data_IF_786717400163
#
_entry.id   IF_786717400163
#
_cell.length_a   1.000
_cell.length_b   1.000
_cell.length_c   1.000
_cell.angle_alpha   90.00
_cell.angle_beta   90.00
_cell.angle_gamma   90.00
#
_symmetry.space_group_name_H-M   'P 1'
#
loop_
_entity.id
_entity.type
_entity.pdbx_description
1 polymer ?
#
# COMPACT_ATOMS: atom_id res chain seq x y z
N UNK A 1 -15.34 -6.39 -2.31
CA UNK A 1 -16.29 -6.34 -1.51
C UNK A 1 -16.74 -5.13 -0.37
N UNK A 2 -16.12 -5.38 0.42
CA UNK A 2 -16.09 -4.50 1.89
C UNK A 2 -16.11 -2.99 1.83
N UNK A 3 -15.52 -2.36 0.83
CA UNK A 3 -15.68 -0.69 0.54
C UNK A 3 -16.92 -0.81 -0.29
N UNK A 4 -17.34 -1.64 -0.86
CA UNK A 4 -18.35 -1.90 -2.06
C UNK A 4 -19.65 -1.98 -1.54
N UNK A 5 -20.05 -3.13 -0.99
CA UNK A 5 -20.83 -2.37 0.73
C UNK A 5 -21.18 -1.19 1.01
N UNK A 6 -19.84 -1.01 2.24
CA UNK A 6 -20.02 0.39 2.88
C UNK A 6 -19.91 1.29 2.47
N UNK A 7 -19.70 1.49 0.87
CA UNK A 7 -19.79 2.77 -0.35
C UNK A 7 -21.47 3.21 -0.68
N UNK A 8 -22.30 1.68 -0.50
CA UNK A 8 -23.57 1.75 -1.10
C UNK A 8 -24.40 2.30 0.26
N UNK A 9 -24.18 2.65 1.36
CA UNK A 9 -24.42 3.15 2.28
C UNK A 9 -24.30 5.14 2.29
N UNK A 10 -23.59 5.41 1.23
CA UNK A 10 -23.36 7.06 1.12
C UNK A 10 -24.65 7.53 0.33
N UNK A 11 -25.53 8.59 0.26
CA UNK A 11 -25.95 9.17 -0.62
C UNK A 11 -25.53 10.09 -1.00
N UNK A 12 -24.40 9.74 -2.14
CA UNK A 12 -23.62 10.90 -3.13
C UNK A 12 -24.16 10.34 -4.65
N UNK A 13 -24.56 12.03 -4.77
CA UNK A 13 -25.09 11.88 -5.85
C UNK A 13 -24.49 11.71 -6.82
N UNK A 14 -24.40 10.65 -7.85
CA UNK A 14 -23.62 10.29 -8.46
C UNK A 14 -23.47 11.61 -10.34
N UNK A 15 -23.28 11.76 -10.85
CA UNK A 15 -22.86 12.42 -12.12
C UNK A 15 -23.96 11.93 -12.97
N UNK A 16 -24.40 11.99 -14.13
CA UNK A 16 -24.39 11.14 -15.62
C UNK A 16 -23.60 10.28 -15.65
N UNK A 17 -23.68 8.98 -16.73
CA UNK A 17 -23.07 7.97 -17.11
C UNK A 17 -22.35 8.55 -17.67
N UNK A 18 -22.66 8.94 -18.92
CA UNK A 18 -21.30 9.71 -19.51
C UNK A 18 -20.49 10.65 -18.98
N UNK A 19 -20.79 11.09 -17.86
CA UNK A 19 -19.21 12.14 -17.34
C UNK A 19 -18.82 10.58 -16.36
N UNK A 20 -19.14 9.97 -15.84
CA UNK A 20 -18.48 9.07 -15.14
C UNK A 20 -17.93 8.22 -16.12
N UNK A 21 -18.45 7.92 -17.46
CA UNK A 21 -17.64 7.24 -18.76
C UNK A 21 -16.18 8.05 -19.05
N UNK A 22 -16.52 9.38 -18.82
CA UNK A 22 -15.52 10.31 -19.29
C UNK A 22 -14.52 10.00 -18.25
N UNK A 23 -14.65 10.57 -17.26
CA UNK A 23 -13.34 10.64 -15.59
C UNK A 23 -13.01 9.14 -16.02
N UNK A 24 -13.53 8.20 -16.33
CA UNK A 24 -13.17 6.75 -16.12
C UNK A 24 -12.27 6.73 -17.24
N UNK A 25 -12.47 7.06 -18.80
CA UNK A 25 -11.55 7.31 -19.82
C UNK A 25 -10.14 8.24 -19.56
N UNK A 26 -10.54 9.27 -18.74
CA UNK A 26 -9.77 10.40 -18.31
C UNK A 26 -8.46 9.54 -17.25
N UNK A 27 -8.62 9.30 -16.73
CA UNK A 27 -7.94 8.68 -15.41
C UNK A 27 -7.46 7.18 -15.82
N UNK A 28 -7.73 6.03 -17.03
CA UNK A 28 -7.87 5.73 -17.61
C UNK A 28 -6.15 5.67 -18.29
N UNK A 29 -6.26 7.07 -19.13
CA UNK A 29 -5.45 7.07 -19.76
C UNK A 29 -4.25 8.57 -19.31
N UNK A 30 -4.40 8.61 -18.41
CA UNK A 30 -3.44 9.22 -17.85
C UNK A 30 -1.83 8.88 -17.51
N UNK A 31 -1.20 10.05 -17.79
CA UNK A 31 0.44 9.77 -17.25
C UNK A 31 1.31 10.28 -17.10
N UNK A 32 2.31 10.18 -16.41
CA UNK A 32 2.99 11.47 -16.11
C UNK A 32 4.06 12.47 -16.76
N UNK A 33 3.64 11.79 -18.37
CA UNK A 33 3.88 13.01 -18.96
C UNK A 33 2.44 14.42 -19.60
N UNK A 34 1.31 13.71 -19.24
CA UNK A 34 0.14 14.23 -19.69
C UNK A 34 -1.31 14.80 -18.07
N UNK A 35 -0.59 14.34 -17.68
CA UNK A 35 -1.32 14.36 -16.34
C UNK A 35 -1.95 16.26 -15.52
N UNK A 36 -1.04 17.06 -16.33
CA UNK A 36 -1.50 18.38 -16.52
C UNK A 36 -2.32 18.85 -17.27
N UNK A 37 -2.75 18.58 -18.45
CA UNK A 37 -3.14 18.78 -19.44
C UNK A 37 -4.89 18.04 -19.19
N UNK A 38 -4.46 16.56 -19.02
CA UNK A 38 -5.92 15.13 -18.29
C UNK A 38 -6.46 16.28 -16.96
N UNK A 39 -5.47 16.46 -15.78
CA UNK A 39 -6.67 17.35 -14.76
C UNK A 39 -7.07 18.51 -15.10
N UNK A 40 -6.58 19.57 -16.01
CA UNK A 40 -7.69 21.03 -16.45
C UNK A 40 -8.80 20.36 -17.22
N UNK A 41 -8.77 19.53 -18.05
CA UNK A 41 -9.81 18.93 -18.70
C UNK A 41 -10.81 17.99 -17.60
N UNK A 42 -10.00 17.59 -16.49
CA UNK A 42 -10.93 16.80 -16.15
C UNK A 42 -11.33 17.92 -14.86
N UNK A 43 -10.77 19.25 -13.94
CA UNK A 43 -11.09 20.54 -13.69
C UNK A 43 -12.31 20.68 -13.82
N UNK A 44 -12.71 21.14 -15.30
CA UNK A 44 -13.78 21.41 -16.27
C UNK A 44 -14.77 20.96 -15.97
N UNK A 45 -14.62 19.68 -16.43
CA UNK A 45 -16.02 18.40 -15.97
C UNK A 45 -16.12 18.80 -14.15
N UNK A 46 -15.36 18.64 -13.43
CA UNK A 46 -15.48 18.36 -12.11
C UNK A 46 -16.56 20.42 -12.00
N UNK A 47 -15.97 20.90 -12.31
CA UNK A 47 -16.71 22.78 -11.86
C UNK A 47 -18.38 22.60 -12.58
N UNK A 48 -18.36 21.72 -13.87
CA UNK A 48 -19.49 21.48 -14.57
C UNK A 48 -20.84 21.18 -13.60
N UNK A 49 -20.38 19.75 -13.36
CA UNK A 49 -21.00 18.58 -12.04
C UNK A 49 -20.58 19.10 -10.35
N UNK A 50 -20.43 20.36 -10.32
CA UNK A 50 -19.90 20.80 -9.16
C UNK A 50 -20.68 19.57 -7.80
N UNK A 51 -21.58 19.54 -7.86
CA UNK A 51 -22.29 18.52 -6.97
C UNK A 51 -21.92 17.13 -6.93
N UNK A 52 -21.48 16.74 -7.81
CA UNK A 52 -20.61 15.34 -7.68
C UNK A 52 -19.24 15.43 -7.45
N UNK A 53 -18.71 16.65 -6.62
CA UNK A 53 -17.50 16.62 -6.00
C UNK A 53 -16.98 15.62 -5.06
N UNK A 54 -17.92 15.22 -4.14
CA UNK A 54 -18.13 14.30 -2.95
C UNK A 54 -17.79 12.37 -3.80
N UNK A 55 -18.84 12.29 -4.61
CA UNK A 55 -19.08 11.05 -5.92
C UNK A 55 -17.62 10.81 -6.45
N UNK A 56 -16.89 11.70 -7.08
CA UNK A 56 -15.85 11.36 -7.00
C UNK A 56 -14.82 11.42 -6.29
N UNK A 57 -14.85 12.38 -5.13
CA UNK A 57 -13.60 11.63 -4.48
C UNK A 57 -13.94 9.75 -3.49
N UNK A 58 -15.02 10.09 -3.46
CA UNK A 58 -15.56 8.26 -3.28
C UNK A 58 -15.18 7.19 -4.14
N UNK A 59 -15.14 7.81 -5.53
CA UNK A 59 -14.81 7.07 -7.13
C UNK A 59 -13.40 6.42 -6.95
N UNK A 60 -12.72 7.46 -6.61
CA UNK A 60 -11.27 7.95 -6.58
C UNK A 60 -10.87 6.97 -5.45
N UNK A 61 -11.50 6.99 -4.65
CA UNK A 61 -10.28 6.17 -3.42
C UNK A 61 -10.97 4.71 -3.29
N UNK A 62 -12.45 4.74 -3.66
CA UNK A 62 -12.73 3.18 -3.84
C UNK A 62 -12.63 2.40 -4.50
N UNK A 63 -12.61 2.58 -5.90
CA UNK A 63 -11.85 2.15 -7.43
C UNK A 63 -10.88 2.35 -7.90
N UNK A 64 -9.91 3.25 -7.64
CA UNK A 64 -8.80 3.26 -8.27
C UNK A 64 -8.04 3.25 -7.20
N UNK A 65 -7.77 4.28 -5.90
CA UNK A 65 -6.59 4.32 -4.54
C UNK A 65 -6.11 3.16 -4.23
N UNK A 66 -7.72 2.67 -3.49
CA UNK A 66 -7.53 1.05 -2.93
C UNK A 66 -7.13 0.05 -3.38
N UNK A 67 -7.37 -0.03 -4.68
CA UNK A 67 -6.47 -1.03 -5.24
C UNK A 67 -5.72 -1.05 -6.62
N UNK A 68 -5.02 0.68 -7.02
CA UNK A 68 -3.85 0.56 -7.96
C UNK A 68 -2.87 1.34 -7.27
N UNK A 69 -2.01 0.65 -6.03
CA UNK A 69 -1.13 1.49 -5.47
C UNK A 69 -0.06 1.99 -6.27
N UNK A 70 1.07 2.02 -7.27
CA UNK A 70 1.05 1.87 -8.58
C UNK A 70 0.96 3.46 -9.17
N UNK A 71 -0.48 3.76 -8.99
CA UNK A 71 -0.50 4.70 -9.60
C UNK A 71 -0.76 6.32 -8.33
N UNK A 72 -0.56 6.31 -6.94
CA UNK A 72 -0.93 7.06 -6.12
C UNK A 72 0.39 8.25 -6.04
N UNK A 73 1.52 8.21 -6.89
CA UNK A 73 1.96 9.81 -7.47
C UNK A 73 1.30 10.26 -8.36
N UNK A 74 1.27 9.66 -9.19
CA UNK A 74 -0.10 10.07 -10.56
C UNK A 74 -1.35 10.90 -9.94
N UNK A 75 -2.06 10.19 -8.94
CA UNK A 75 -3.13 10.64 -8.56
C UNK A 75 -2.91 11.72 -7.41
N UNK A 76 -1.91 11.94 -6.30
CA UNK A 76 -1.01 12.70 -6.18
C UNK A 76 -0.95 14.26 -6.78
N UNK A 77 0.06 14.02 -8.13
CA UNK A 77 0.25 14.89 -9.08
C UNK A 77 -1.36 15.55 -9.77
N UNK A 78 -2.14 14.81 -9.94
CA UNK A 78 -3.47 15.18 -10.61
C UNK A 78 -4.31 15.74 -9.62
N UNK A 79 -4.13 15.56 -8.40
CA UNK A 79 -4.96 16.46 -7.03
C UNK A 79 -4.36 17.38 -6.64
N UNK A 80 -3.36 17.88 -6.91
CA UNK A 80 -2.10 19.08 -7.13
C UNK A 80 -2.79 19.57 -8.32
N UNK A 81 -2.90 19.77 -9.19
CA UNK A 81 -2.79 20.00 -10.27
C UNK A 81 -4.40 20.66 -10.23
N UNK A 82 -5.64 19.80 -9.96
CA UNK A 82 -6.75 20.17 -9.63
C UNK A 82 -7.33 21.22 -8.87
N UNK A 83 -6.17 21.47 -7.57
CA UNK A 83 -6.17 22.42 -6.68
C UNK A 83 -7.61 23.01 -6.41
N UNK A 84 -8.56 21.76 -6.43
CA UNK A 84 -9.85 22.15 -5.39
C UNK A 84 -10.10 21.69 -4.39
N UNK A 85 -9.99 23.06 -3.41
CA UNK A 85 -9.92 22.62 -2.08
C UNK A 85 -11.33 21.51 -1.64
N UNK A 86 -12.28 21.81 -1.78
CA UNK A 86 -13.61 20.91 -1.68
C UNK A 86 -13.02 19.51 -1.75
N UNK A 87 -12.63 19.04 -2.78
CA UNK A 87 -12.56 17.54 -3.39
C UNK A 87 -11.16 17.21 -2.33
N UNK A 88 -10.18 18.18 -2.06
CA UNK A 88 -9.38 17.50 -1.27
C UNK A 88 -9.99 16.93 0.18
N UNK A 89 -10.83 17.69 0.45
CA UNK A 89 -11.65 17.52 2.16
C UNK A 89 -12.40 16.16 1.82
N UNK A 90 -12.65 16.37 0.77
CA UNK A 90 -13.73 15.13 0.37
C UNK A 90 -13.16 13.66 0.34
N UNK A 91 -11.79 14.32 -0.36
CA UNK A 91 -11.02 12.95 -0.74
C UNK A 91 -10.19 11.99 0.59
N UNK A 92 -9.78 13.34 1.93
CA UNK A 92 -9.45 12.78 2.83
C UNK A 92 -10.21 12.43 3.53
N UNK A 93 -11.50 12.49 3.55
CA UNK A 93 -12.81 12.26 4.46
C UNK A 93 -13.33 10.99 3.79
N UNK A 94 -12.86 10.74 2.50
CA UNK A 94 -13.07 9.17 1.86
C UNK A 94 -12.20 8.64 2.52
N UNK A 95 -11.15 8.63 2.26
CA UNK A 95 -9.95 7.94 2.74
C UNK A 95 -10.30 7.28 4.17
N UNK A 96 -10.25 8.36 4.99
CA UNK A 96 -10.25 8.01 6.69
C UNK A 96 -11.21 7.18 6.56
N UNK A 97 -12.77 7.79 5.97
CA UNK A 97 -13.84 6.32 6.25
C UNK A 97 -13.55 5.30 6.07
N UNK A 98 -13.05 4.88 4.49
CA UNK A 98 -12.97 3.57 4.05
C UNK A 98 -11.49 2.71 5.04
N UNK A 99 -10.65 3.37 5.39
CA UNK A 99 -9.88 2.84 6.56
C UNK A 99 -10.21 2.63 7.83
N UNK A 100 -11.64 3.08 8.38
CA UNK A 100 -12.61 2.93 9.69
C UNK A 100 -13.28 1.85 9.08
N UNK A 101 -13.78 1.39 7.96
CA UNK A 101 -14.61 0.36 7.51
C UNK A 101 -13.88 -0.76 7.48
N UNK A 102 -12.78 -0.70 7.13
CA UNK A 102 -11.68 -1.87 7.02
C UNK A 102 -11.09 -2.34 8.19
N UNK A 103 -11.07 -1.04 9.01
CA UNK A 103 -10.51 -1.44 10.56
C UNK A 103 -11.57 -2.24 11.86
N UNK A 104 -12.90 -1.55 11.27
CA UNK A 104 -14.46 -2.34 11.44
C UNK A 104 -14.53 -3.63 11.35
N UNK A 105 -13.58 -4.31 9.96
CA UNK A 105 -14.00 -5.21 9.59
C UNK A 105 -13.88 -6.74 10.12
N UNK A 106 -15.46 -8.07 10.21
CA UNK A 106 -14.38 -8.93 10.90
C UNK A 106 -13.76 -9.95 9.80
N UNK A 107 -13.49 -9.73 9.05
CA UNK A 107 -12.68 -10.46 8.03
C UNK A 107 -11.24 -9.98 8.30
N UNK A 108 -11.20 -8.29 8.55
CA UNK A 108 -9.55 -8.16 8.62
C UNK A 108 -8.13 -9.26 8.90
N UNK A 109 -8.39 -10.17 10.33
CA UNK A 109 -7.77 -10.50 11.07
C UNK A 109 -7.53 -11.71 9.50
N UNK A 110 -8.50 -12.58 9.01
CA UNK A 110 -8.29 -13.55 7.87
C UNK A 110 -7.97 -13.52 6.77
N UNK A 111 -8.65 -12.23 6.26
CA UNK A 111 -8.55 -11.65 4.73
C UNK A 111 -6.88 -10.87 4.34
N UNK A 112 -6.46 -11.14 3.68
CA UNK A 112 -4.97 -10.94 3.04
C UNK A 112 -5.84 -9.42 1.95
N UNK A 113 -6.22 -9.85 1.69
CA UNK A 113 -7.05 -9.11 0.23
C UNK A 113 -7.54 -7.69 1.55
N UNK A 114 -8.08 -7.58 2.25
CA UNK A 114 -9.11 -6.43 2.93
C UNK A 114 -7.46 -5.59 4.07
N UNK A 115 -6.47 -6.17 4.30
CA UNK A 115 -5.09 -5.93 4.76
C UNK A 115 -4.50 -5.22 3.38
N UNK A 116 -4.45 -5.71 2.43
CA UNK A 116 -4.24 -4.47 1.38
C UNK A 116 -4.53 -4.07 0.84
N UNK A 117 -5.57 -3.67 0.92
CA UNK A 117 -6.29 -2.42 0.79
C UNK A 117 -6.00 -1.36 1.64
N UNK A 118 -6.37 -1.90 3.04
CA UNK A 118 -6.00 -0.93 4.17
C UNK A 118 -4.79 -0.30 4.04
N UNK A 119 -3.69 -1.05 3.62
CA UNK A 119 -2.28 -0.80 3.31
C UNK A 119 -2.00 0.29 2.18
N UNK A 120 -2.93 -0.07 1.04
CA UNK A 120 -2.99 0.42 0.10
C UNK A 120 -3.18 2.33 0.75
N UNK A 121 -4.88 2.46 1.00
CA UNK A 121 -5.27 3.25 1.68
C UNK A 121 -4.41 4.22 2.71
N UNK A 122 -3.22 3.48 3.48
CA UNK A 122 -2.74 3.94 4.37
C UNK A 122 -1.31 5.00 3.53
N UNK A 123 -1.20 4.41 2.41
CA UNK A 123 0.00 4.68 1.50
C UNK A 123 -0.14 6.27 1.09
N UNK A 124 -1.74 5.90 1.02
CA UNK A 124 -2.26 7.17 0.13
C UNK A 124 -2.58 8.64 1.32
N UNK A 125 -2.89 8.13 2.26
CA UNK A 125 -3.25 8.54 3.44
C UNK A 125 -2.13 9.70 3.92
N UNK A 126 -0.91 9.23 4.17
CA UNK A 126 0.36 9.12 4.26
C UNK A 126 0.79 10.64 2.80
N UNK A 127 0.43 10.40 1.71
CA UNK A 127 1.27 11.26 0.51
C UNK A 127 0.44 12.47 0.52
N UNK A 128 -1.00 11.88 0.62
CA UNK A 128 -2.02 13.64 0.66
C UNK A 128 -2.17 14.28 2.13
N UNK A 129 -1.22 13.88 3.04
CA UNK A 129 -1.29 14.68 4.41
C UNK A 129 -0.22 15.18 4.57
N UNK A 130 1.21 14.09 5.11
CA UNK A 130 2.54 13.92 5.76
C UNK A 130 3.39 14.42 4.93
N UNK A 131 3.39 14.07 3.47
CA UNK A 131 4.20 14.41 2.58
C UNK A 131 3.71 15.66 2.19
N UNK A 132 2.91 16.75 2.04
CA UNK A 132 2.80 17.68 1.80
C UNK A 132 2.47 18.52 3.10
N UNK A 133 3.45 18.27 4.30
CA UNK A 133 3.16 18.89 5.51
C UNK A 133 2.20 19.54 5.95
N UNK A 134 0.89 18.52 5.92
CA UNK A 134 -0.32 18.98 6.39
C UNK A 134 -0.26 17.46 7.66
N UNK A 135 -0.67 18.07 8.73
CA UNK A 135 -1.01 16.94 10.06
C UNK A 135 -2.23 16.13 9.77
N UNK A 136 -1.97 15.36 10.16
CA UNK A 136 -2.95 14.23 10.44
C UNK A 136 -3.60 14.33 11.77
N UNK A 137 -4.83 15.34 12.21
CA UNK A 137 -5.28 15.05 13.16
C UNK A 137 -6.14 14.07 14.26
N UNK A 138 -5.69 14.09 15.29
CA UNK A 138 -6.11 12.85 16.42
C UNK A 138 -7.42 12.71 16.52
N UNK A 139 -8.33 14.19 16.30
CA UNK A 139 -9.85 13.63 16.02
C UNK A 139 -10.48 13.05 14.50
N UNK A 140 -9.01 13.28 13.47
CA UNK A 140 -9.47 12.07 12.34
C UNK A 140 -8.81 11.12 12.43
N UNK A 141 -7.82 10.51 12.80
CA UNK A 141 -7.36 9.61 13.50
C UNK A 141 -6.30 9.44 14.70
N UNK A 142 -6.58 8.77 15.56
CA UNK A 142 -5.16 8.66 15.93
C UNK A 142 -4.42 7.47 16.22
N UNK A 143 -3.38 7.24 15.50
CA UNK A 143 -2.37 6.64 15.40
C UNK A 143 -1.81 6.05 16.39
N UNK A 144 -1.74 6.71 17.56
CA UNK A 144 -1.17 6.14 18.69
C UNK A 144 -2.27 4.65 19.23
N UNK A 145 -3.60 5.68 19.43
CA UNK A 145 -4.40 4.64 20.83
C UNK A 145 -5.30 3.48 19.19
N UNK A 146 -4.78 3.92 17.83
CA UNK A 146 -5.32 2.69 17.12
C UNK A 146 -4.05 1.79 17.26
N UNK A 147 -2.91 1.94 17.68
CA UNK A 147 -2.35 0.80 17.95
C UNK A 147 -2.76 0.23 19.27
N UNK A 148 -2.59 1.01 20.08
CA UNK A 148 -2.75 0.12 21.37
C UNK A 148 -4.06 -0.80 21.62
N UNK A 149 -5.29 -0.47 20.57
CA UNK A 149 -6.38 -0.63 20.53
C UNK A 149 -6.18 -1.89 19.84
N UNK A 150 -5.42 -1.50 18.86
CA UNK A 150 -4.91 -3.02 18.02
C UNK A 150 -4.41 -4.27 18.57
N UNK A 151 -3.82 -3.67 19.35
CA UNK A 151 -2.45 -4.48 20.72
C UNK A 151 -4.09 -5.31 21.71
N UNK A 152 -4.70 -4.95 21.84
CA UNK A 152 -5.87 -5.55 22.75
C UNK A 152 -6.61 -6.21 22.31
N UNK A 153 -6.93 -5.99 20.69
CA UNK A 153 -7.60 -6.56 19.73
C UNK A 153 -7.87 -7.66 19.42
N UNK A 154 -6.02 -7.91 19.09
CA UNK A 154 -5.50 -8.41 18.27
C UNK A 154 -5.12 -8.80 16.89
N UNK A 155 -5.16 -7.13 16.75
CA UNK A 155 -5.27 -6.34 15.15
C UNK A 155 -4.06 -5.76 14.96
N UNK A 156 -2.80 -5.89 15.14
CA UNK A 156 -2.21 -5.56 14.83
C UNK A 156 -1.36 -6.22 13.27
N UNK A 157 -1.50 -7.06 12.75
CA UNK A 157 -1.67 -7.56 11.33
C UNK A 157 -2.21 -6.98 10.46
N UNK A 158 -2.89 -5.76 10.85
CA UNK A 158 -3.90 -5.12 10.07
C UNK A 158 -3.03 -4.10 10.22
N UNK A 159 -2.99 -2.92 11.79
CA UNK A 159 -2.89 -1.58 12.30
C UNK A 159 -1.38 -1.27 12.11
N UNK A 160 -0.59 -2.03 11.96
CA UNK A 160 0.85 -2.45 11.80
C UNK A 160 1.70 -1.73 11.07
N UNK A 161 1.16 -2.84 9.40
CA UNK A 161 1.58 -1.85 8.06
C UNK A 161 0.90 -0.85 7.59
N UNK A 162 -0.55 -0.36 8.01
CA UNK A 162 -1.33 0.45 8.06
C UNK A 162 -0.17 1.65 8.41
N UNK A 163 0.01 1.77 9.82
CA UNK A 163 0.37 2.76 10.39
C UNK A 163 2.13 2.78 9.77
N UNK A 164 2.62 1.60 9.43
CA UNK A 164 3.82 2.06 8.96
C UNK A 164 4.52 2.77 7.33
N UNK A 165 2.91 2.01 6.47
CA UNK A 165 2.77 3.00 5.52
C UNK A 165 2.17 4.26 5.25
N UNK A 166 1.60 4.73 6.60
CA UNK A 166 1.05 6.06 6.81
C UNK A 166 2.82 7.32 6.72
N UNK A 167 3.26 6.35 7.66
CA UNK A 167 4.36 7.31 8.08
C UNK A 167 5.42 6.93 7.49
N UNK A 168 5.83 6.00 6.20
CA UNK A 168 6.41 6.37 4.99
C UNK A 168 6.75 7.46 4.43
N UNK A 169 5.42 8.16 4.50
CA UNK A 169 5.43 9.62 4.01
C UNK A 169 6.79 10.49 4.56
N UNK A 170 6.52 10.27 6.01
CA UNK A 170 7.17 11.38 6.74
C UNK A 170 8.81 11.74 6.04
N UNK A 171 9.59 10.52 5.48
CA UNK A 171 10.95 10.46 5.15
C UNK A 171 10.65 11.64 3.85
N UNK A 172 9.79 12.07 2.99
CA UNK A 172 9.90 13.31 2.17
C UNK A 172 9.72 14.24 2.38
N UNK A 173 8.86 14.45 3.93
CA UNK A 173 8.21 16.01 4.65
C UNK A 173 9.09 16.32 5.03
N UNK A 174 9.15 17.96 4.83
CA UNK A 174 10.50 18.96 5.79
C UNK A 174 9.48 18.83 7.36
N UNK A 175 8.52 18.34 7.75
CA UNK A 175 7.38 19.13 9.06
C UNK A 175 7.90 17.65 9.87
N UNK A 176 7.16 16.14 9.41
CA UNK A 176 7.49 15.40 9.71
C UNK A 176 8.25 14.36 9.47
N UNK A 177 9.74 14.70 9.19
CA UNK A 177 10.79 13.89 9.28
C UNK A 177 11.67 13.93 11.03
N UNK A 178 12.02 12.95 11.26
CA UNK A 178 12.73 12.35 12.34
C UNK A 178 13.51 13.41 12.77
N UNK A 179 13.64 14.37 13.62
CA UNK A 179 13.02 13.93 15.20
C UNK A 179 11.90 14.84 15.65
N UNK A 180 10.89 14.63 14.54
CA UNK A 180 9.32 15.20 14.75
C UNK A 180 9.08 14.42 16.08
N UNK A 181 8.41 15.34 17.19
CA UNK A 181 7.97 14.60 18.49
C UNK A 181 6.35 14.16 18.23
N UNK A 182 5.75 13.91 16.94
CA UNK A 182 4.25 13.60 16.80
C UNK A 182 5.23 12.11 16.25
N UNK A 183 5.77 12.13 15.04
CA UNK A 183 6.89 10.90 14.96
C UNK A 183 7.58 10.24 15.22
N UNK A 184 8.52 10.70 16.18
CA UNK A 184 8.73 9.86 17.14
C UNK A 184 8.36 9.27 18.23
N UNK A 185 7.23 10.08 18.77
CA UNK A 185 6.27 9.55 19.86
C UNK A 185 5.60 7.92 19.29
N UNK A 186 5.40 8.03 17.86
CA UNK A 186 4.56 6.75 17.29
C UNK A 186 5.76 5.48 17.02
N UNK A 187 7.04 6.47 16.82
CA UNK A 187 8.36 5.20 16.95
C UNK A 187 8.47 4.51 17.89
N UNK A 188 8.83 4.93 19.07
CA UNK A 188 8.46 4.93 20.59
C UNK A 188 7.77 4.10 20.90
N UNK A 189 6.25 3.96 20.45
CA UNK A 189 5.38 3.05 20.63
C UNK A 189 5.45 1.81 19.90
N UNK A 190 6.19 1.86 18.34
CA UNK A 190 6.12 0.91 17.99
C UNK A 190 7.37 -0.10 18.16
N UNK A 191 8.40 0.83 19.42
CA UNK A 191 10.06 0.35 19.66
C UNK A 191 9.07 -0.95 20.80
N UNK A 192 8.78 -0.41 21.93
CA UNK A 192 7.68 -0.92 22.60
C UNK A 192 6.78 -2.09 22.16
N UNK A 193 6.18 -2.25 21.42
CA UNK A 193 5.60 -3.13 20.52
C UNK A 193 6.26 -4.02 19.95
N UNK A 194 7.55 -3.92 19.56
CA UNK A 194 9.05 -4.45 18.61
C UNK A 194 9.77 -5.35 19.95
N UNK A 195 9.41 -4.77 21.30
CA UNK A 195 10.17 -5.78 22.27
C UNK A 195 9.08 -6.68 23.32
N UNK A 196 7.89 -6.70 22.45
CA UNK A 196 6.39 -7.86 23.13
C UNK A 196 7.62 -9.15 22.74
N UNK A 197 7.49 -9.94 23.90
CA UNK A 197 7.77 -11.27 23.62
C UNK A 197 6.64 -11.99 22.61
N UNK A 198 7.40 -12.94 21.60
CA UNK A 198 6.52 -13.73 20.84
C UNK A 198 5.78 -13.24 19.53
N UNK A 199 6.30 -11.36 19.06
CA UNK A 199 5.35 -10.98 18.79
C UNK A 199 5.56 -11.44 17.07
N UNK A 200 4.96 -11.93 15.71
CA UNK A 200 5.33 -12.08 14.75
C UNK A 200 6.55 -11.45 13.83
N UNK A 201 7.27 -12.31 13.53
CA UNK A 201 8.19 -11.72 12.70
C UNK A 201 8.20 -10.39 11.52
N UNK A 202 7.11 -10.70 10.98
CA UNK A 202 6.23 -10.10 10.27
C UNK A 202 6.09 -9.14 10.34
N UNK A 203 5.59 -8.84 11.26
CA UNK A 203 5.35 -7.05 12.34
C UNK A 203 6.56 -7.05 12.57
N UNK A 204 7.86 -7.02 13.14
CA UNK A 204 8.99 -6.76 13.60
C UNK A 204 9.64 -6.42 12.52
N UNK A 205 9.50 -6.87 11.48
CA UNK A 205 10.04 -6.39 9.88
C UNK A 205 9.44 -5.51 9.62
N UNK A 206 7.95 -4.97 9.18
CA UNK A 206 7.49 -3.73 8.91
C UNK A 206 7.94 -2.55 10.19
N UNK A 207 8.49 -2.81 10.90
CA UNK A 207 9.05 -1.81 12.19
C UNK A 207 10.10 -1.39 11.53
N UNK A 208 11.06 -2.39 11.36
CA UNK A 208 12.47 -2.59 10.98
C UNK A 208 12.92 -1.67 9.81
N UNK A 209 11.99 -1.83 8.56
CA UNK A 209 11.72 -0.98 7.71
C UNK A 209 11.66 0.14 7.34
N UNK A 210 10.35 0.43 8.36
CA UNK A 210 9.76 2.00 8.98
C UNK A 210 10.98 2.61 9.35
N UNK A 211 11.72 2.21 10.08
CA UNK A 211 12.80 2.95 10.87
C UNK A 211 13.97 3.02 9.92
N UNK A 212 14.50 2.16 8.67
CA UNK A 212 15.23 2.46 7.52
C UNK A 212 15.05 3.34 7.01
N UNK A 213 13.39 3.54 6.43
CA UNK A 213 13.15 4.28 5.86
C UNK A 213 12.95 5.78 5.97
N UNK A 214 12.84 5.91 7.50
CA UNK A 214 12.88 7.22 7.85
C UNK A 214 14.26 7.20 8.57
N UNK A 215 14.98 7.08 8.30
CA UNK A 215 16.68 6.61 8.60
C UNK A 215 16.75 7.06 10.42
N UNK A 216 16.10 6.21 10.99
CA UNK A 216 16.31 6.06 12.36
C UNK A 216 17.16 4.74 12.92
N UNK A 217 17.63 4.60 14.03
CA UNK A 217 18.24 3.32 14.32
C UNK A 217 17.73 2.91 15.85
N UNK A 218 16.92 1.55 15.27
CA UNK A 218 15.75 1.25 16.27
C UNK A 218 16.52 1.38 17.58
N UNK A 219 17.66 0.99 17.93
CA UNK A 219 18.75 0.71 19.74
C UNK A 219 18.40 2.24 20.24
N UNK A 220 18.35 3.42 19.21
CA UNK A 220 18.15 5.02 19.48
C UNK A 220 17.15 5.35 20.32
N UNK A 221 15.50 4.79 20.12
CA UNK A 221 14.33 4.91 20.07
C UNK A 221 14.07 4.22 21.34
N UNK A 222 13.70 5.41 22.03
CA UNK A 222 13.52 4.35 23.86
C UNK A 222 11.61 4.26 23.82
N UNK A 223 11.62 3.36 24.09
CA UNK A 223 10.54 2.61 24.46
C UNK A 223 8.82 3.69 24.77
N UNK A 224 8.30 3.09 24.91
CA UNK A 224 6.88 3.72 25.58
C UNK A 224 6.85 2.35 26.53
N UNK A 225 5.57 2.81 27.81
CA UNK A 225 5.29 2.15 28.75
C UNK A 225 3.39 2.00 28.73
N UNK A 226 3.52 2.34 27.02
CA UNK A 226 1.77 2.33 27.42
C UNK A 226 1.20 1.02 26.98
N UNK A 227 1.87 -0.04 27.00
CA UNK A 227 1.10 -1.13 26.85
C UNK A 227 1.01 -2.00 27.72
N UNK A 228 1.88 -2.32 28.53
CA UNK A 228 2.52 -2.76 29.84
C UNK A 228 1.43 -3.36 30.85
N UNK A 229 0.10 -2.07 30.92
CA UNK A 229 -0.88 -2.11 31.04
C UNK A 229 -2.00 -2.37 31.10
N UNK A 230 -2.28 -2.94 29.13
CA UNK A 230 -2.98 -3.25 28.62
C UNK A 230 -2.88 -5.08 28.28
N UNK A 231 -4.35 -5.69 28.75
CA UNK A 231 -4.24 -7.02 28.82
C UNK A 231 -4.64 -7.56 27.47
N UNK A 232 -3.61 -8.56 27.18
CA UNK A 232 -3.55 -9.35 25.94
C UNK A 232 -4.12 -10.84 25.80
N UNK A 233 -5.32 -10.86 25.41
CA UNK A 233 -5.27 -12.58 24.85
C UNK A 233 -4.50 -13.39 23.82
N UNK A 234 -3.18 -13.66 24.05
CA UNK A 234 -2.08 -14.25 23.49
C UNK A 234 -3.20 -15.46 22.65
N UNK A 235 -4.20 -16.14 23.03
CA UNK A 235 -4.79 -17.29 22.56
C UNK A 235 -5.77 -17.03 21.96
N UNK A 236 -6.22 -16.08 21.34
CA UNK A 236 -7.28 -15.48 20.69
C UNK A 236 -6.58 -14.88 19.16
N UNK A 237 -5.79 -14.32 19.20
CA UNK A 237 -5.29 -13.55 18.14
C UNK A 237 -3.71 -14.54 17.02
N UNK A 238 -4.20 -13.83 16.15
CA UNK A 238 -2.69 -14.11 14.76
C UNK A 238 -1.40 -13.22 14.74
N UNK A 239 -1.31 -12.54 15.61
CA UNK A 239 -0.42 -11.42 16.26
C UNK A 239 0.94 -11.77 16.65
N UNK A 240 0.92 -12.74 17.60
CA UNK A 240 1.65 -13.49 17.79
C UNK A 240 2.09 -15.32 17.13
N UNK A 241 3.62 -15.02 17.91
CA UNK A 241 3.71 -16.49 17.19
C UNK A 241 3.05 -18.16 18.40
N UNK A 242 2.51 -18.72 18.20
CA UNK A 242 1.94 -19.99 18.59
C UNK A 242 3.21 -20.66 19.26
N UNK A 243 3.04 -20.53 20.28
CA UNK A 243 4.37 -21.37 21.11
C UNK A 243 4.23 -22.51 21.37
N UNK A 244 2.89 -23.43 21.12
CA UNK A 244 2.32 -24.67 21.11
C UNK A 244 2.65 -25.44 19.73
N UNK A 245 3.52 -25.01 18.85
CA UNK A 245 3.34 -25.43 17.45
C UNK A 245 5.27 -25.32 17.62
N UNK A 246 6.13 -24.46 18.58
CA UNK A 246 7.82 -24.52 18.83
C UNK A 246 7.79 -26.15 19.76
N UNK A 247 7.59 -26.39 20.50
CA UNK A 247 6.63 -27.59 21.74
C UNK A 247 6.67 -28.61 21.05
N UNK A 248 6.25 -29.04 20.35
CA UNK A 248 5.78 -29.85 19.53
C UNK A 248 7.37 -31.03 18.72
N UNK A 249 8.04 -29.89 18.37
CA UNK A 249 9.23 -30.08 17.49
C UNK A 249 10.28 -30.71 18.68
N UNK A 250 10.21 -30.06 19.85
CA UNK A 250 11.12 -30.81 20.61
C UNK A 250 10.68 -31.37 21.55
N UNK A 251 9.51 -32.38 21.37
CA UNK A 251 8.82 -33.31 22.52
C UNK A 251 8.49 -34.59 22.09
N UNK A 252 9.27 -35.13 20.32
CA UNK A 252 9.43 -36.30 20.21
C UNK A 252 10.13 -37.44 20.73
N UNK A 253 8.84 -38.73 21.31
CA UNK A 253 10.06 -39.57 22.11
C UNK A 253 11.13 -40.80 21.37
N UNK A 254 11.98 -40.55 22.35
CA UNK A 254 13.01 -41.63 22.09
C UNK A 254 12.46 -43.01 21.73
N UNK A 255 12.62 -43.16 20.45
CA UNK A 255 12.02 -44.68 19.85
C UNK A 255 13.72 -45.42 18.77
N UNK A 256 14.09 -45.93 19.92
CA UNK A 256 15.40 -46.63 19.25
C UNK A 256 14.91 -47.54 18.14
N UNK A 257 15.75 -47.28 16.83
CA UNK A 257 16.12 -48.50 15.97
C UNK A 257 17.61 -47.90 14.82
N UNK A 258 18.32 -48.60 15.14
CA UNK A 258 19.77 -49.07 14.76
C UNK A 258 19.71 -48.55 13.12
N UNK A 259 20.82 -47.57 12.61
CA UNK A 259 21.02 -47.90 11.67
C UNK A 259 22.94 -47.38 11.58
N UNK A 260 23.74 -48.22 11.26
CA UNK A 260 25.00 -48.11 11.34
C UNK A 260 25.71 -47.38 9.80
N UNK A 261 26.82 -46.65 10.21
CA UNK A 261 28.14 -46.48 9.24
C UNK A 261 27.89 -46.35 7.76
N UNK A 262 27.98 -44.76 7.37
CA UNK A 262 29.29 -45.18 6.51
C UNK A 262 30.43 -43.52 6.78
N UNK A 263 31.56 -43.27 7.02
CA UNK A 263 31.70 -42.39 6.70
C UNK A 263 32.60 -41.03 5.65
N UNK A 264 32.70 -39.80 6.28
CA UNK A 264 33.20 -39.07 5.14
C UNK A 264 33.09 -37.50 5.21
N UNK A 265 34.30 -36.89 6.46
CA UNK A 265 34.23 -35.68 6.54
C UNK A 265 35.31 -35.19 5.01
N UNK A 266 35.87 -33.65 4.67
CA UNK A 266 35.39 -32.47 5.54
C UNK A 266 35.07 -31.07 4.81
N UNK A 267 34.40 -30.40 5.77
CA UNK A 267 34.62 -28.77 5.42
C UNK A 267 34.99 -27.60 4.49
N UNK A 268 34.80 -26.71 4.35
CA UNK A 268 35.35 -25.38 3.80
C UNK A 268 33.66 -24.72 3.33
N UNK A 269 33.38 -23.76 3.82
CA UNK A 269 33.37 -21.89 3.81
C UNK A 269 33.32 -21.66 2.71
N UNK A 270 32.56 -19.95 2.94
CA UNK A 270 32.85 -18.63 2.26
C UNK A 270 31.51 -18.58 1.24
N UNK A 271 30.59 -17.52 1.29
CA UNK A 271 30.24 -16.95 1.06
C UNK A 271 29.92 -16.38 -0.74
N UNK A 272 28.53 -16.06 -1.15
CA UNK A 272 28.44 -14.67 -1.96
C UNK A 272 26.74 -14.64 -2.43
N UNK A 273 26.38 -13.59 -2.13
CA UNK A 273 26.64 -12.33 -2.75
C UNK A 273 26.40 -11.81 -4.03
N UNK A 274 24.93 -11.57 -4.51
CA UNK A 274 24.88 -11.26 -5.65
C UNK A 274 25.42 -10.67 -7.19
N UNK A 275 24.48 -10.05 -8.08
CA UNK A 275 24.56 -9.89 -9.19
C UNK A 275 24.59 -11.05 -10.15
N UNK A 276 24.01 -11.34 -11.64
CA UNK A 276 23.45 -10.25 -12.53
C UNK A 276 24.05 -10.40 -13.79
N UNK A 277 22.77 -10.90 -14.87
CA UNK A 277 23.45 -10.84 -16.52
C UNK A 277 22.97 -11.29 -17.35
N UNK A 278 22.07 -10.32 -18.31
CA UNK A 278 21.43 -11.06 -19.32
C UNK A 278 22.32 -11.40 -20.62
N UNK A 279 21.84 -12.01 -21.71
CA UNK A 279 22.45 -11.93 -22.51
C UNK A 279 21.39 -11.55 -24.13
N UNK A 280 21.77 -10.39 -24.42
CA UNK A 280 21.34 -10.21 -25.85
C UNK A 280 21.46 -10.88 -27.33
N UNK A 281 20.76 -10.87 -28.14
CA UNK A 281 20.83 -11.20 -29.61
C UNK A 281 22.29 -11.69 -30.67
N UNK A 282 21.67 -12.91 -31.47
CA UNK A 282 21.91 -12.77 -32.54
C UNK A 282 21.57 -13.86 -33.74
N UNK A 283 21.54 -14.74 -34.26
CA UNK A 283 21.06 -13.77 -35.92
C UNK A 283 20.62 -15.14 -36.67
N UNK A 284 19.90 -14.93 -37.88
CA UNK A 284 19.90 -15.89 -38.66
C UNK A 284 18.89 -16.11 -39.66
N UNK A 285 18.60 -15.49 -40.98
CA UNK A 285 17.78 -15.62 -41.91
C UNK A 285 17.88 -16.94 -42.69
N UNK A 286 17.04 -17.35 -43.68
CA UNK A 286 18.22 -16.98 -45.25
C UNK A 286 16.36 -16.96 -46.33
N UNK A 287 16.94 -16.48 -47.15
CA UNK A 287 16.28 -15.80 -48.43
C UNK A 287 16.69 -16.88 -49.20
N UNK A 288 15.26 -17.29 -50.52
CA UNK A 288 15.41 -17.65 -51.37
C UNK A 288 13.59 -17.71 -52.26
N UNK A 289 13.26 -17.59 -53.47
CA UNK A 289 13.50 -16.98 -54.35
C UNK A 289 12.07 -16.88 -55.51
N UNK A 290 11.81 -15.89 -56.27
CA UNK A 290 11.08 -15.83 -57.13
C UNK A 290 9.88 -16.67 -57.44
N UNK A 291 8.88 -15.98 -58.45
CA UNK A 291 7.55 -16.16 -58.95
C UNK A 291 6.54 -15.41 -59.71
N UNK A 292 7.08 -14.93 -61.03
CA UNK A 292 5.95 -14.18 -61.92
C UNK A 292 4.38 -13.63 -61.62
N UNK A 293 5.19 -12.31 -61.91
CA UNK A 293 4.48 -11.14 -63.03
C UNK A 293 3.04 -11.30 -63.48
N UNK A 294 2.46 -10.16 -63.61
CA UNK A 294 1.28 -9.59 -64.54
C UNK A 294 -0.28 -9.79 -64.24
N UNK A 295 -0.63 -7.66 -64.04
CA UNK A 295 -1.52 -7.77 -64.75
C UNK A 295 -2.26 -6.40 -64.66
N UNK A 296 -1.42 -5.40 -66.03
CA UNK A 296 -2.75 -3.98 -66.22
C UNK A 296 -3.59 -3.13 -65.63
N UNK A 297 -3.32 -2.12 -65.36
CA UNK A 297 -3.05 -1.00 -66.19
C UNK A 297 -4.55 0.09 -66.32
N UNK A 298 -4.14 1.35 -65.95
CA UNK A 298 -5.02 1.96 -66.21
C UNK A 298 -4.99 3.99 -66.02
N UNK A 299 -4.68 4.57 -66.59
CA UNK A 299 -4.30 6.14 -66.39
C UNK A 299 -5.69 6.36 -66.87
N UNK A 300 -5.82 7.99 -66.13
CA UNK A 300 -6.95 8.73 -66.50
C UNK A 300 -6.36 10.46 -65.98
N UNK A 301 -6.42 11.33 -66.86
CA UNK A 301 -5.92 13.25 -66.27
C UNK A 301 -7.09 13.91 -65.58
N UNK A 302 -6.85 14.52 -65.16
CA UNK A 302 -7.84 15.69 -64.96
C UNK A 302 -8.37 16.75 -65.75
N UNK A 303 -9.26 17.35 -65.08
CA UNK A 303 -10.27 18.75 -66.02
C UNK A 303 -9.95 19.87 -65.49
N UNK A 304 -10.63 20.69 -66.11
CA UNK A 304 -10.07 22.22 -66.56
C UNK A 304 -9.93 23.55 -66.30
#
# INVERSE_FOLDING_TARGET
>A
ETLMTAAGSQEVVPPPDAVQDKIGFLLNNMSSSNVRAKSEELQELLQQHAGSIQWFAHYLVVRRVALEPNFHSLYTAMTEALSIRTLCRSILTSTLQNARVLLGSAKIRSSSSERSLLKNLGSWLGQITLARNKPLLMRDIDLKELVCDAYERGLLIAVVPFVAKVLDACATSRVFLPPNPWVMALMSLLMELYQVPDLKLNLKFEIEVLAKTLKVELADIKPTAKLVHRHQDRTQTCDFANRAGAAAVLGGPMGSSSFSNLAGVPAAAASASFSGMMPDSMSGMPSDAMGLRQAFGGHAQPPP
#
